data_IF_049715914711
#
_entry.id   IF_049715914711
#
_cell.length_a   1.000
_cell.length_b   1.000
_cell.length_c   1.000
_cell.angle_alpha   90.00
_cell.angle_beta   90.00
_cell.angle_gamma   90.00
#
_symmetry.space_group_name_H-M   'P 1'
#
loop_
_entity.id
_entity.type
_entity.pdbx_description
1 polymer ?
#
# COMPACT_ATOMS: atom_id res chain seq x y z
N UNK A 1 -11.83 -29.21 5.24
CA UNK A 1 -13.09 -28.38 5.50
C UNK A 1 -13.00 -27.64 4.29
N UNK A 2 -13.82 -28.24 2.95
CA UNK A 2 -14.78 -27.54 1.89
C UNK A 2 -14.84 -26.53 2.64
N UNK A 3 -14.58 -25.61 1.14
CA UNK A 3 -14.87 -23.95 1.52
C UNK A 3 -15.75 -23.52 0.29
N UNK A 4 -16.88 -23.70 0.60
CA UNK A 4 -18.22 -23.73 -0.46
C UNK A 4 -18.30 -21.97 -0.68
N UNK A 5 -18.05 -21.40 -0.18
CA UNK A 5 -18.64 -20.12 -0.30
C UNK A 5 -17.24 -19.32 -1.14
N UNK A 6 -15.54 -19.93 -1.28
CA UNK A 6 -14.51 -19.46 -1.92
C UNK A 6 -14.65 -20.47 -3.31
N UNK A 7 -15.16 -21.71 -3.59
CA UNK A 7 -15.15 -22.18 -4.31
C UNK A 7 -16.29 -21.76 -5.20
N UNK A 8 -17.51 -21.50 -4.76
CA UNK A 8 -18.62 -20.72 -5.82
C UNK A 8 -18.20 -19.41 -6.22
N UNK A 9 -17.44 -18.64 -5.47
CA UNK A 9 -17.23 -17.56 -5.89
C UNK A 9 -16.24 -17.55 -6.45
N UNK A 10 -15.14 -18.08 -6.87
CA UNK A 10 -14.16 -18.41 -7.77
C UNK A 10 -14.81 -18.96 -9.17
N UNK A 11 -16.00 -19.91 -8.96
CA UNK A 11 -16.59 -20.91 -10.26
C UNK A 11 -17.48 -19.17 -11.04
N UNK A 12 -17.74 -18.51 -10.03
CA UNK A 12 -18.86 -17.24 -10.85
C UNK A 12 -18.11 -16.71 -11.24
N UNK A 13 -17.06 -15.96 -10.60
CA UNK A 13 -16.22 -14.95 -11.26
C UNK A 13 -15.24 -15.48 -12.49
N UNK A 14 -14.92 -17.14 -12.75
CA UNK A 14 -14.50 -17.20 -14.21
C UNK A 14 -14.89 -16.37 -15.24
N UNK A 15 -16.09 -16.04 -15.10
CA UNK A 15 -16.65 -15.20 -16.58
C UNK A 15 -15.80 -13.48 -16.75
N UNK A 16 -14.93 -13.37 -15.78
CA UNK A 16 -14.13 -12.21 -15.62
C UNK A 16 -13.08 -12.70 -15.92
N UNK A 17 -12.62 -13.93 -16.04
CA UNK A 17 -11.29 -14.39 -16.41
C UNK A 17 -10.79 -15.12 -16.17
N UNK A 18 -9.44 -15.33 -15.88
CA UNK A 18 -8.43 -16.14 -15.00
C UNK A 18 -8.44 -15.67 -14.00
N UNK A 19 -9.15 -16.08 -12.96
CA UNK A 19 -9.15 -16.55 -11.24
C UNK A 19 -8.11 -17.32 -10.55
N UNK A 20 -7.78 -16.77 -10.07
CA UNK A 20 -6.48 -17.27 -9.03
C UNK A 20 -6.66 -16.92 -7.15
N UNK A 21 -6.87 -17.48 -6.64
CA UNK A 21 -6.73 -17.28 -4.75
C UNK A 21 -5.63 -17.18 -4.28
N UNK A 22 -5.17 -16.83 -2.55
CA UNK A 22 -3.68 -16.75 -1.95
C UNK A 22 -4.59 -16.40 -0.26
N UNK A 23 -3.67 -16.69 0.05
CA UNK A 23 -3.79 -16.05 1.54
C UNK A 23 -3.78 -14.74 1.80
N UNK A 24 -5.04 -13.91 2.21
CA UNK A 24 -4.71 -12.48 2.17
C UNK A 24 -5.30 -12.03 3.41
N UNK A 25 -5.34 -11.41 4.78
CA UNK A 25 -5.79 -10.43 5.51
C UNK A 25 -6.47 -11.56 6.50
N UNK A 26 -6.47 -13.06 6.61
CA UNK A 26 -6.82 -14.10 7.29
C UNK A 26 -7.86 -15.20 6.81
N UNK A 27 -8.33 -14.40 5.34
CA UNK A 27 -9.09 -15.58 4.64
C UNK A 27 -8.28 -15.62 3.04
N UNK A 28 -9.16 -15.44 2.28
CA UNK A 28 -8.22 -15.91 0.69
C UNK A 28 -8.93 -14.54 -0.21
N UNK A 29 -7.83 -13.84 -0.41
CA UNK A 29 -8.07 -13.06 -1.38
C UNK A 29 -8.65 -13.93 -2.32
N UNK A 30 -9.41 -12.89 -3.98
CA UNK A 30 -9.67 -13.12 -4.99
C UNK A 30 -8.52 -12.62 -6.15
N UNK A 31 -8.62 -12.74 -7.08
CA UNK A 31 -7.74 -12.13 -7.91
C UNK A 31 -7.73 -12.43 -9.48
N UNK A 32 -8.05 -11.11 -10.35
CA UNK A 32 -7.79 -11.92 -11.84
C UNK A 32 -6.41 -10.41 -12.38
N UNK A 33 -5.71 -11.54 -13.25
CA UNK A 33 -4.50 -10.55 -13.54
C UNK A 33 -3.65 -9.83 -12.34
N UNK A 34 -3.47 -10.17 -11.46
CA UNK A 34 -2.42 -10.12 -10.03
C UNK A 34 -3.60 -8.73 -9.38
N UNK A 35 -4.91 -8.53 -9.85
CA UNK A 35 -5.20 -7.53 -9.03
C UNK A 35 -6.47 -8.05 -8.23
N UNK A 36 -6.66 -7.68 -6.90
CA UNK A 36 -7.30 -8.20 -6.18
C UNK A 36 -8.65 -7.52 -6.21
N UNK A 37 -10.18 -8.33 -6.13
CA UNK A 37 -11.06 -7.76 -6.53
C UNK A 37 -11.95 -8.20 -5.35
N UNK A 38 -11.82 -9.27 -4.59
CA UNK A 38 -12.80 -9.99 -4.08
C UNK A 38 -11.98 -10.36 -2.43
N UNK A 39 -12.80 -10.67 -1.23
CA UNK A 39 -12.09 -11.50 -0.26
C UNK A 39 -13.27 -12.55 0.52
N UNK A 40 -12.88 -13.78 0.56
CA UNK A 40 -13.64 -14.77 1.55
C UNK A 40 -13.18 -14.92 2.36
N UNK A 41 -13.45 -14.39 3.97
CA UNK A 41 -13.10 -14.37 4.86
C UNK A 41 -14.40 -14.76 6.10
N UNK A 42 -14.70 -14.91 7.06
CA UNK A 42 -15.83 -15.46 7.63
C UNK A 42 -17.06 -16.22 7.64
N UNK A 43 -16.51 -16.92 6.44
CA UNK A 43 -17.84 -17.63 5.12
C UNK A 43 -18.32 -16.51 4.74
N UNK A 44 -18.12 -15.12 4.52
CA UNK A 44 -18.86 -14.06 3.66
C UNK A 44 -17.78 -13.66 2.35
N UNK A 45 -18.21 -13.77 1.30
CA UNK A 45 -17.78 -12.92 0.12
C UNK A 45 -18.26 -11.18 0.33
N UNK A 46 -16.67 -10.64 0.59
CA UNK A 46 -16.43 -8.87 0.30
C UNK A 46 -15.88 -9.02 -0.97
N UNK A 47 -16.51 -7.76 -1.35
CA UNK A 47 -15.92 -6.73 -2.63
C UNK A 47 -15.49 -6.03 -2.04
N UNK A 48 -14.08 -5.32 -2.84
CA UNK A 48 -13.21 -4.16 -2.74
C UNK A 48 -13.73 -2.96 -3.18
N UNK A 49 -14.18 -2.05 -2.43
CA UNK A 49 -14.55 -0.89 -2.48
C UNK A 49 -13.36 0.07 -3.05
N UNK A 50 -13.88 0.87 -3.55
CA UNK A 50 -12.59 1.97 -3.56
C UNK A 50 -12.86 3.15 -2.74
N UNK A 51 -11.62 4.19 -3.29
CA UNK A 51 -11.73 5.50 -2.41
C UNK A 51 -12.45 6.33 -2.20
N UNK A 52 -13.82 6.70 -3.36
CA UNK A 52 -14.61 6.90 -3.44
C UNK A 52 -16.39 5.83 -2.67
N UNK A 53 -16.36 5.09 -2.75
CA UNK A 53 -16.99 3.87 -2.15
C UNK A 53 -17.07 3.82 -0.81
N UNK A 54 -15.34 3.82 -0.18
CA UNK A 54 -15.04 3.86 0.58
C UNK A 54 -15.67 4.73 1.76
N UNK A 55 -15.35 6.31 1.09
CA UNK A 55 -16.16 7.21 1.90
C UNK A 55 -17.72 7.14 2.23
N UNK A 56 -18.23 7.00 1.07
CA UNK A 56 -19.36 7.07 1.39
C UNK A 56 -20.82 5.46 2.07
N UNK A 57 -19.70 4.40 1.79
CA UNK A 57 -19.93 3.23 2.72
C UNK A 57 -20.19 3.95 4.20
N UNK A 58 -18.49 4.59 4.93
CA UNK A 58 -18.71 5.12 5.83
C UNK A 58 -19.64 6.20 6.18
N UNK A 59 -19.88 7.17 5.86
CA UNK A 59 -20.95 8.08 5.72
C UNK A 59 -22.26 7.19 6.07
N UNK A 60 -22.49 6.32 5.68
CA UNK A 60 -23.98 5.69 5.81
C UNK A 60 -23.48 4.38 7.05
N UNK A 61 -22.91 4.18 7.49
CA UNK A 61 -22.33 3.69 9.05
C UNK A 61 -21.76 1.81 8.38
N UNK A 62 -21.25 1.72 6.89
CA UNK A 62 -21.15 0.54 6.43
C UNK A 62 -19.56 0.09 7.19
N UNK A 63 -19.37 -1.23 7.54
CA UNK A 63 -17.80 -1.17 8.31
C UNK A 63 -17.60 -2.37 6.98
N UNK A 64 -16.10 -1.82 7.02
CA UNK A 64 -15.25 -2.38 5.95
C UNK A 64 -14.70 -3.91 6.87
N UNK A 65 -14.43 -5.06 6.54
CA UNK A 65 -13.66 -6.24 6.88
C UNK A 65 -11.98 -5.25 7.72
N UNK A 66 -12.06 -5.76 9.18
CA UNK A 66 -10.92 -5.36 10.02
C UNK A 66 -10.19 -6.74 10.20
N UNK A 67 -9.04 -6.66 9.47
CA UNK A 67 -8.26 -7.92 9.86
C UNK A 67 -7.09 -7.14 11.26
N UNK A 68 -7.35 -8.21 12.17
CA UNK A 68 -6.16 -8.11 13.38
C UNK A 68 -4.69 -9.24 12.83
N UNK A 69 -3.76 -8.09 12.91
CA UNK A 69 -2.59 -9.02 12.67
C UNK A 69 -1.38 -8.67 13.89
N UNK A 70 -1.37 -9.90 14.95
CA UNK A 70 -0.39 -9.69 15.74
C UNK A 70 -0.86 -8.65 16.59
N UNK A 71 -2.54 -8.71 17.46
CA UNK A 71 -3.29 -7.33 17.91
C UNK A 71 -3.17 -6.46 17.07
N UNK A 72 -2.91 -5.69 16.04
CA UNK A 72 -2.95 -4.38 15.63
C UNK A 72 -4.13 -4.77 14.20
N UNK A 73 -4.78 -3.44 14.41
CA UNK A 73 -6.08 -3.99 13.28
C UNK A 73 -5.83 -2.94 12.08
N UNK A 74 -6.03 -4.16 11.24
CA UNK A 74 -5.80 -3.80 9.74
C UNK A 74 -7.22 -2.86 8.72
N UNK A 75 -7.26 -2.19 9.00
CA UNK A 75 -8.61 -1.28 7.97
C UNK A 75 -8.44 -1.97 6.52
N UNK A 76 -9.52 -2.51 6.39
CA UNK A 76 -9.32 -3.13 4.87
C UNK A 76 -10.28 -2.18 3.98
N UNK A 77 -9.97 -2.85 2.49
CA UNK A 77 -11.00 -1.93 1.90
C UNK A 77 -12.53 -2.87 1.42
N UNK A 78 -12.43 -3.83 2.15
CA UNK A 78 -13.53 -4.88 1.68
C UNK A 78 -14.44 -5.22 2.39
N UNK A 79 -15.68 -5.28 1.80
CA UNK A 79 -17.22 -5.06 2.27
C UNK A 79 -18.03 -6.38 2.23
N UNK A 80 -18.51 -6.80 2.99
CA UNK A 80 -19.64 -7.82 3.07
C UNK A 80 -20.49 -7.64 2.16
N UNK A 81 -20.63 -9.12 0.66
CA UNK A 81 -22.27 -8.85 0.32
C UNK A 81 -23.09 -9.29 1.22
N UNK A 82 -24.68 -9.25 0.78
CA UNK A 82 -25.60 -9.91 1.24
C UNK A 82 -25.08 -11.41 1.35
N UNK A 83 -26.14 -11.95 2.51
CA UNK A 83 -25.40 -13.53 2.58
C UNK A 83 -26.63 -14.66 1.09
N UNK A 84 -27.00 -13.95 0.61
CA UNK A 84 -27.86 -14.44 -0.49
C UNK A 84 -27.26 -14.18 -2.00
N UNK A 85 -26.30 -13.38 -2.11
CA UNK A 85 -24.98 -12.74 -3.18
C UNK A 85 -25.40 -14.33 -4.23
N UNK A 86 -25.61 -15.47 -3.68
CA UNK A 86 -25.55 -16.70 -4.69
C UNK A 86 -27.05 -16.58 -5.32
N UNK A 87 -27.73 -16.31 -4.84
CA UNK A 87 -29.07 -16.15 -5.39
C UNK A 87 -29.71 -15.11 -6.70
N UNK A 88 -28.45 -14.21 -6.93
CA UNK A 88 -28.56 -13.12 -7.50
C UNK A 88 -27.21 -12.86 -7.99
N UNK A 89 -27.21 -13.92 -8.80
CA UNK A 89 -25.32 -14.07 -9.61
C UNK A 89 -25.42 -12.69 -10.64
N UNK A 90 -25.87 -12.53 -11.39
CA UNK A 90 -25.54 -11.32 -12.25
C UNK A 90 -25.92 -10.17 -11.35
N UNK A 91 -26.11 -9.53 -9.92
CA UNK A 91 -25.97 -8.13 -9.56
C UNK A 91 -24.39 -8.67 -9.01
N UNK A 92 -24.34 -9.66 -7.93
CA UNK A 92 -22.65 -10.09 -8.15
C UNK A 92 -21.61 -9.85 -8.62
N UNK A 93 -21.96 -10.30 -9.86
CA UNK A 93 -21.19 -10.39 -10.72
C UNK A 93 -20.51 -9.11 -11.63
N UNK A 94 -21.94 -8.41 -11.79
CA UNK A 94 -21.67 -6.83 -11.87
C UNK A 94 -20.99 -5.94 -11.32
N UNK A 95 -21.23 -6.27 -9.66
CA UNK A 95 -20.30 -5.44 -8.38
C UNK A 95 -18.89 -6.06 -8.78
N UNK A 96 -18.78 -7.12 -8.71
CA UNK A 96 -17.36 -8.01 -8.90
C UNK A 96 -16.88 -7.31 -9.79
N UNK A 97 -17.53 -7.39 -11.45
CA UNK A 97 -16.94 -6.81 -12.71
C UNK A 97 -15.92 -4.92 -12.03
N UNK A 98 -17.05 -4.16 -11.59
CA UNK A 98 -16.69 -2.80 -11.69
C UNK A 98 -16.12 -2.93 -10.73
N UNK A 99 -16.08 -3.90 -9.47
CA UNK A 99 -14.69 -3.60 -8.65
C UNK A 99 -13.50 -4.18 -8.82
N UNK A 100 -13.47 -5.12 -10.34
CA UNK A 100 -12.08 -5.68 -11.18
C UNK A 100 -11.60 -4.08 -11.43
N UNK A 101 -12.67 -3.83 -12.43
CA UNK A 101 -12.28 -2.29 -13.46
C UNK A 101 -11.17 -1.33 -12.77
N UNK A 102 -11.97 -0.95 -11.43
CA UNK A 102 -11.77 0.32 -10.21
C UNK A 102 -10.37 -0.18 -9.87
N UNK A 103 -9.56 -1.66 -9.36
CA UNK A 103 -8.63 -2.32 -8.94
C UNK A 103 -7.61 -1.77 -9.63
N UNK A 104 -7.95 -2.51 -11.28
CA UNK A 104 -7.20 -1.96 -12.17
C UNK A 104 -6.69 -0.66 -12.44
N UNK A 105 -7.29 0.16 -12.77
CA UNK A 105 -7.20 1.63 -13.05
C UNK A 105 -6.75 2.13 -11.39
N UNK A 106 -7.23 2.00 -10.52
CA UNK A 106 -5.92 1.81 -9.13
C UNK A 106 -4.92 1.37 -9.41
N UNK A 107 -4.85 0.49 -10.07
CA UNK A 107 -3.38 -0.44 -10.00
C UNK A 107 -2.71 0.47 -11.25
N UNK A 108 -3.14 0.83 -12.52
CA UNK A 108 -2.27 1.69 -13.53
C UNK A 108 -2.02 3.04 -12.63
N UNK A 109 -2.80 3.62 -11.98
CA UNK A 109 -2.62 5.22 -11.62
C UNK A 109 -1.21 4.60 -10.79
N UNK A 110 -1.38 4.21 -9.60
CA UNK A 110 0.04 4.01 -8.97
C UNK A 110 0.99 3.66 -9.38
N UNK A 111 0.77 2.92 -10.45
CA UNK A 111 2.10 2.13 -11.36
C UNK A 111 3.03 3.05 -11.94
N UNK A 112 1.86 4.54 -12.37
CA UNK A 112 1.95 5.66 -13.45
C UNK A 112 2.76 6.42 -12.21
N UNK A 113 2.45 6.93 -11.08
CA UNK A 113 2.96 7.93 -10.18
C UNK A 113 3.92 7.67 -9.51
N UNK A 114 4.57 8.53 -9.50
CA UNK A 114 6.10 8.76 -8.87
C UNK A 114 5.24 8.27 -6.91
N UNK A 115 6.54 7.48 -6.61
CA UNK A 115 6.17 7.40 -4.95
C UNK A 115 6.13 8.72 -4.26
N UNK A 116 4.45 8.24 -3.68
CA UNK A 116 4.53 9.99 -3.19
C UNK A 116 4.58 9.32 -1.23
N UNK A 117 5.23 8.23 -0.98
CA UNK A 117 5.77 7.93 0.54
C UNK A 117 7.26 7.90 0.70
N UNK A 118 7.45 8.60 1.40
CA UNK A 118 9.06 8.29 1.60
C UNK A 118 9.75 7.25 1.40
N UNK A 119 9.05 6.06 2.24
CA UNK A 119 9.38 4.55 2.38
C UNK A 119 9.35 4.03 1.45
N UNK A 120 8.74 4.52 0.08
CA UNK A 120 9.06 3.94 -1.17
C UNK A 120 9.74 4.53 -2.34
N UNK A 121 10.47 5.56 -1.71
CA UNK A 121 11.52 5.92 -2.29
C UNK A 121 13.01 5.26 -2.42
N UNK A 122 13.83 4.89 -3.37
CA UNK A 122 14.82 3.96 -2.99
C UNK A 122 16.06 4.39 -1.74
N UNK A 123 16.45 3.30 -0.84
CA UNK A 123 17.03 2.98 0.13
C UNK A 123 15.98 3.65 1.12
N UNK A 124 14.86 3.80 1.31
CA UNK A 124 14.69 4.25 2.55
C UNK A 124 13.60 3.34 3.02
N UNK A 125 13.34 3.27 3.95
CA UNK A 125 12.26 1.95 4.84
C UNK A 125 11.31 2.83 5.68
N UNK A 126 10.33 1.91 6.42
CA UNK A 126 9.31 2.70 6.79
C UNK A 126 9.85 3.13 8.70
N UNK A 127 11.05 3.01 8.98
CA UNK A 127 11.66 3.07 10.51
C UNK A 127 12.85 4.72 9.74
N UNK A 128 13.27 5.07 8.57
CA UNK A 128 13.72 6.15 7.88
C UNK A 128 12.17 6.95 7.70
N UNK A 129 11.48 6.61 7.13
CA UNK A 129 9.85 7.69 7.26
C UNK A 129 9.47 8.10 8.25
N UNK A 130 9.68 6.67 9.68
CA UNK A 130 9.37 7.63 10.66
C UNK A 130 10.38 8.89 11.26
N UNK A 131 11.53 8.40 11.23
CA UNK A 131 12.32 9.14 11.39
C UNK A 131 12.36 10.87 10.64
N UNK A 132 12.25 10.74 9.47
CA UNK A 132 11.90 12.12 9.04
C UNK A 132 10.62 12.78 8.81
N UNK A 133 9.35 11.73 9.10
CA UNK A 133 8.21 12.58 9.55
C UNK A 133 8.71 13.15 11.22
N UNK A 134 9.17 12.64 12.26
CA UNK A 134 9.46 13.35 12.99
C UNK A 134 10.63 14.37 13.33
N UNK A 135 11.29 14.26 12.07
CA UNK A 135 12.32 15.75 11.55
C UNK A 135 11.25 16.75 11.27
N UNK A 136 10.07 16.39 10.93
CA UNK A 136 9.57 17.62 9.96
C UNK A 136 9.46 17.61 8.48
N UNK A 137 9.53 15.95 8.24
CA UNK A 137 9.85 15.61 6.77
C UNK A 137 8.86 14.79 6.22
N UNK A 138 7.29 15.07 5.89
CA UNK A 138 6.39 14.09 5.68
C UNK A 138 6.12 13.41 4.47
N UNK A 139 6.66 14.86 3.36
CA UNK A 139 6.53 13.89 2.10
C UNK A 139 7.53 13.94 1.49
N UNK A 140 7.79 13.61 0.03
CA UNK A 140 8.70 13.32 -1.25
C UNK A 140 9.29 14.75 -1.59
N UNK A 141 7.90 15.93 -1.63
CA UNK A 141 8.72 17.06 -1.84
C UNK A 141 9.13 18.13 -0.99
N UNK A 142 8.62 17.36 0.33
CA UNK A 142 9.84 18.22 1.12
C UNK A 142 10.64 17.84 1.47
N UNK A 143 11.70 16.52 1.44
CA UNK A 143 12.52 15.98 1.37
C UNK A 143 13.56 16.54 0.22
N UNK A 144 12.92 16.42 -1.30
CA UNK A 144 13.30 17.32 -2.33
C UNK A 144 13.89 18.48 -2.19
N UNK A 145 13.45 19.47 -1.33
CA UNK A 145 12.87 20.90 -1.27
C UNK A 145 14.71 20.96 -0.22
N UNK A 146 14.06 20.62 0.64
CA UNK A 146 15.34 20.51 2.05
C UNK A 146 16.61 19.99 1.53
N UNK A 147 16.72 18.44 0.94
CA UNK A 147 17.87 18.10 0.69
C UNK A 147 18.08 17.19 1.47
N UNK A 148 19.51 16.44 1.05
CA UNK A 148 19.77 15.07 1.84
C UNK A 148 20.75 15.73 3.27
N UNK A 149 21.42 16.54 2.83
CA UNK A 149 22.30 17.38 4.30
C UNK A 149 21.17 17.87 4.94
N UNK A 150 20.14 18.84 4.83
CA UNK A 150 19.13 18.95 6.17
C UNK A 150 18.33 18.17 6.36
N UNK A 151 17.94 17.37 5.72
CA UNK A 151 17.20 15.87 5.96
C UNK A 151 18.11 15.47 7.28
N UNK A 152 19.00 15.24 6.48
CA UNK A 152 19.94 14.21 8.14
C UNK A 152 20.53 14.80 9.01
N UNK A 153 20.37 16.49 9.00
CA UNK A 153 20.46 17.09 10.38
C UNK A 153 19.51 16.75 11.11
N UNK A 154 17.98 17.42 10.54
CA UNK A 154 16.88 17.41 11.02
C UNK A 154 16.53 16.28 11.83
N UNK A 155 17.38 14.96 10.92
CA UNK A 155 16.79 13.69 12.17
C UNK A 155 17.96 13.80 13.06
N UNK A 156 18.80 14.08 12.86
CA UNK A 156 20.20 14.02 13.74
C UNK A 156 19.68 14.98 15.45
N UNK A 157 19.12 15.62 14.55
CA UNK A 157 18.65 16.67 15.93
C UNK A 157 16.96 16.16 16.79
N UNK A 158 16.51 15.55 16.00
CA UNK A 158 15.39 14.66 16.47
C UNK A 158 15.14 13.35 16.91
N UNK A 159 16.44 12.91 17.21
CA UNK A 159 16.55 11.40 17.45
C UNK A 159 17.80 11.13 18.72
N UNK A 160 17.45 10.33 19.16
CA UNK A 160 18.32 10.41 20.36
C UNK A 160 19.98 9.62 19.98
N UNK A 161 19.57 8.75 19.10
CA UNK A 161 20.60 7.71 18.74
C UNK A 161 21.50 8.05 17.47
N UNK A 162 22.48 8.16 17.64
CA UNK A 162 23.81 8.06 16.64
C UNK A 162 23.67 7.39 15.44
N UNK A 163 23.38 8.65 14.19
CA UNK A 163 23.02 8.31 12.45
C UNK A 163 24.32 8.28 12.43
N UNK A 164 24.76 6.85 11.19
CA UNK A 164 25.51 6.73 10.71
C UNK A 164 25.78 7.73 9.16
N UNK A 165 26.82 8.06 8.47
CA UNK A 165 27.07 8.49 7.21
C UNK A 165 26.29 7.94 6.25
N UNK A 166 25.77 6.35 6.13
CA UNK A 166 24.78 5.98 5.29
C UNK A 166 23.72 6.39 5.35
N UNK A 167 22.95 6.92 5.60
CA UNK A 167 21.73 7.66 5.89
C UNK A 167 21.67 8.88 5.38
N UNK A 168 23.02 9.48 5.25
CA UNK A 168 23.11 10.48 4.19
C UNK A 168 23.21 10.14 2.59
N UNK A 169 23.96 9.42 2.26
CA UNK A 169 23.68 8.85 1.18
C UNK A 169 22.29 8.12 0.44
N UNK A 170 22.19 7.57 1.47
CA UNK A 170 20.68 6.58 1.30
C UNK A 170 19.47 8.11 1.32
N UNK A 171 19.36 8.98 1.97
CA UNK A 171 18.55 10.22 1.18
C UNK A 171 19.00 10.38 -0.07
N UNK A 172 20.43 11.14 -0.27
CA UNK A 172 21.04 11.42 -1.55
C UNK A 172 20.41 10.49 -2.64
N UNK A 173 20.76 9.00 -2.68
CA UNK A 173 20.33 8.31 -3.35
C UNK A 173 18.66 8.26 -3.95
N UNK A 174 17.91 8.20 -2.59
CA UNK A 174 16.38 8.59 -2.32
C UNK A 174 16.11 9.91 -3.44
N UNK A 175 16.22 10.91 -3.09
CA UNK A 175 15.73 12.29 -3.88
C UNK A 175 16.61 12.11 -5.75
N UNK A 176 17.71 11.14 -5.91
CA UNK A 176 17.91 11.28 -7.04
C UNK A 176 17.58 9.56 -7.83
N UNK A 177 17.00 8.90 -7.37
CA UNK A 177 16.47 7.83 -7.29
C UNK A 177 17.05 6.93 -7.55
N UNK A 178 18.07 7.16 -7.12
CA UNK A 178 19.10 5.47 -7.03
C UNK A 178 19.79 5.06 -5.86
N UNK A 179 20.34 3.85 -6.14
CA UNK A 179 20.49 3.38 -4.93
C UNK A 179 21.39 3.82 -4.34
N UNK A 180 22.13 4.21 -2.91
CA UNK A 180 23.04 5.11 -2.44
C UNK A 180 24.58 4.46 -2.89
N UNK A 181 25.12 3.25 -3.34
CA UNK A 181 26.05 2.35 -3.61
C UNK A 181 26.82 3.16 -4.98
N UNK A 182 25.51 3.47 -5.49
CA UNK A 182 26.02 4.30 -7.03
C UNK A 182 26.06 6.26 -6.88
N UNK A 183 26.16 6.35 -5.71
CA UNK A 183 26.17 8.10 -5.28
C UNK A 183 27.84 7.99 -5.50
N UNK A 184 28.72 8.90 -6.63
CA UNK A 184 29.72 9.24 -6.56
C UNK A 184 30.36 9.58 -5.33
N UNK A 185 31.62 9.35 -5.13
CA UNK A 185 32.82 9.52 -4.00
C UNK A 185 32.83 11.05 -3.95
N UNK A 186 33.08 11.62 -4.80
CA UNK A 186 32.98 13.00 -4.72
C UNK A 186 31.93 13.32 -4.33
N UNK A 187 30.75 13.35 -4.61
CA UNK A 187 29.37 13.81 -4.40
C UNK A 187 29.20 12.97 -2.94
N UNK A 188 29.65 12.05 -2.50
CA UNK A 188 29.98 11.71 -0.62
C UNK A 188 30.63 12.43 0.17
N UNK A 189 31.95 13.29 -0.29
CA UNK A 189 32.32 14.29 0.24
C UNK A 189 32.19 15.08 0.03
N UNK A 190 31.44 16.02 -0.80
CA UNK A 190 30.89 17.34 -0.50
C UNK A 190 29.46 17.38 0.71
N UNK A 191 28.81 16.08 0.29
CA UNK A 191 27.73 16.32 0.97
C UNK A 191 28.11 15.94 2.66
N UNK A 192 28.88 15.25 2.97
CA UNK A 192 29.47 15.15 4.28
C UNK A 192 30.82 16.35 4.56
N UNK A 193 30.94 17.01 4.10
CA UNK A 193 31.63 18.27 4.01
C UNK A 193 31.26 19.19 4.71
N UNK A 194 28.95 19.22 4.16
CA UNK A 194 28.69 20.31 4.67
C UNK A 194 27.82 19.75 5.61
N UNK A 195 27.89 18.69 6.34
CA UNK A 195 27.71 17.99 8.07
C UNK A 195 28.85 19.30 9.38
N UNK A 196 29.66 19.61 8.92
CA UNK A 196 31.17 20.49 9.74
C UNK A 196 30.01 21.59 9.64
#
# INVERSE_FOLDING_TARGET
MDKPVLKDSMRLFEQLGRVKSRSMFGGFGIFIEDTMFALVVNDKLHIRADSITVKKFKQQGYQPYVYKKRGHPVVTKYYALPDDWYGQPELTLSEAKNSLEIAKKEKASQASAKPDRLKDLPNLRLATERMLKKAGIDSVSTLEQKGAVEAYKAIQQSHSSDIGLELLWALEGAIKGTHWSVVPQERREELSGRLR
#
